data_IF_475851252761
#
_entry.id   IF_475851252761
#
_cell.length_a   1.000
_cell.length_b   1.000
_cell.length_c   1.000
_cell.angle_alpha   90.00
_cell.angle_beta   90.00
_cell.angle_gamma   90.00
#
_symmetry.space_group_name_H-M   'P 1'
#
loop_
_entity.id
_entity.type
_entity.pdbx_description
1 polymer ?
#
# COMPACT_ATOMS: atom_id res chain seq x y z
N UNK A 1 -13.94 1.21 -8.36
CA UNK A 1 -13.84 -0.31 -7.76
C UNK A 1 -12.53 -0.97 -7.95
N UNK A 2 -11.73 -1.30 -6.98
CA UNK A 2 -10.62 -2.24 -7.16
C UNK A 2 -10.95 -3.57 -7.97
N UNK A 3 -9.91 -3.90 -8.52
CA UNK A 3 -10.41 -5.17 -8.65
C UNK A 3 -10.56 -6.25 -7.45
N UNK A 4 -11.63 -7.29 -7.46
CA UNK A 4 -11.36 -8.56 -6.25
C UNK A 4 -10.22 -9.63 -6.20
N UNK A 5 -10.01 -10.23 -5.29
CA UNK A 5 -9.28 -11.12 -5.03
C UNK A 5 -9.20 -12.46 -6.20
N UNK A 6 -10.56 -12.50 -7.08
CA UNK A 6 -10.37 -13.62 -7.73
C UNK A 6 -10.20 -12.82 -9.05
N UNK A 7 -10.45 -11.23 -9.49
CA UNK A 7 -9.90 -10.76 -10.80
C UNK A 7 -8.17 -10.75 -10.69
N UNK A 8 -7.73 -10.90 -9.98
CA UNK A 8 -6.14 -10.94 -9.38
C UNK A 8 -5.38 -12.29 -9.78
N UNK A 9 -6.19 -13.63 -10.16
CA UNK A 9 -6.08 -14.77 -10.28
C UNK A 9 -6.72 -15.38 -11.58
N UNK A 10 -7.97 -14.51 -11.99
CA UNK A 10 -8.09 -15.10 -13.25
C UNK A 10 -7.01 -15.23 -14.49
N UNK A 11 -5.75 -14.69 -14.30
CA UNK A 11 -4.50 -14.89 -15.33
C UNK A 11 -4.11 -15.77 -14.75
N UNK A 12 -3.87 -16.55 -14.26
CA UNK A 12 -3.17 -18.08 -13.61
C UNK A 12 -3.50 -19.00 -14.46
N UNK A 13 -5.00 -19.35 -14.82
CA UNK A 13 -4.99 -20.60 -15.56
C UNK A 13 -4.06 -20.68 -17.14
N UNK A 14 -4.75 -18.91 -17.65
CA UNK A 14 -4.15 -18.69 -18.86
C UNK A 14 -2.40 -18.97 -18.86
N UNK A 15 -1.55 -18.35 -18.10
CA UNK A 15 -0.18 -19.05 -18.08
C UNK A 15 -0.12 -19.92 -17.47
N UNK A 16 -0.40 -21.13 -16.94
CA UNK A 16 -0.57 -22.20 -17.11
C UNK A 16 -0.28 -22.95 -18.08
N UNK A 17 -1.05 -22.71 -18.98
CA UNK A 17 -1.36 -23.49 -20.35
C UNK A 17 -0.40 -23.10 -21.05
N UNK A 18 -0.15 -21.34 -20.86
CA UNK A 18 1.12 -21.02 -22.08
C UNK A 18 2.39 -21.32 -21.83
N UNK A 19 2.27 -22.00 -20.41
CA UNK A 19 4.02 -22.08 -19.69
C UNK A 19 4.73 -22.84 -20.79
N UNK A 20 4.39 -24.30 -21.99
CA UNK A 20 5.13 -24.48 -22.41
C UNK A 20 5.77 -23.67 -24.05
N UNK A 21 4.90 -22.74 -23.88
CA UNK A 21 4.97 -21.83 -25.25
C UNK A 21 5.79 -20.80 -24.94
N UNK A 22 6.00 -20.07 -23.58
CA UNK A 22 6.34 -19.15 -23.02
C UNK A 22 8.01 -19.85 -22.69
N UNK A 23 8.05 -21.41 -22.51
CA UNK A 23 9.47 -21.80 -22.67
C UNK A 23 10.16 -21.87 -23.91
N UNK A 24 9.58 -22.03 -24.61
CA UNK A 24 9.92 -22.44 -25.93
C UNK A 24 10.25 -21.46 -26.42
N UNK A 25 10.01 -19.90 -26.60
CA UNK A 25 9.87 -18.80 -27.15
C UNK A 25 11.37 -18.29 -26.31
N UNK A 26 11.38 -18.57 -24.78
CA UNK A 26 12.52 -18.58 -24.35
C UNK A 26 13.96 -18.48 -24.27
N UNK A 27 13.81 -19.88 -25.16
CA UNK A 27 15.32 -20.62 -25.19
C UNK A 27 15.29 -20.67 -26.93
N UNK A 28 14.49 -19.93 -27.51
CA UNK A 28 14.73 -19.23 -29.65
C UNK A 28 14.99 -17.73 -29.53
N UNK A 29 15.82 -17.59 -30.87
CA UNK A 29 15.69 -16.42 -31.23
C UNK A 29 17.02 -15.30 -30.52
N UNK A 30 16.80 -14.20 -30.52
CA UNK A 30 17.26 -13.20 -29.25
C UNK A 30 17.57 -13.61 -28.01
N UNK A 31 16.75 -13.55 -27.40
CA UNK A 31 16.89 -14.77 -26.04
C UNK A 31 17.53 -15.63 -25.71
N UNK A 32 17.92 -16.56 -26.38
CA UNK A 32 19.28 -17.39 -26.17
C UNK A 32 20.43 -16.30 -26.15
N UNK A 33 20.61 -15.46 -26.79
CA UNK A 33 22.26 -14.72 -26.92
C UNK A 33 22.26 -14.22 -25.52
N UNK A 34 20.81 -13.61 -24.70
CA UNK A 34 20.26 -12.60 -23.17
C UNK A 34 20.73 -13.75 -22.18
N UNK A 35 20.79 -14.84 -22.39
CA UNK A 35 21.21 -15.76 -21.53
C UNK A 35 22.48 -15.38 -20.57
N UNK A 36 22.24 -15.36 -19.51
CA UNK A 36 23.40 -14.81 -18.52
C UNK A 36 24.48 -15.56 -18.19
N UNK A 37 23.97 -17.01 -18.32
CA UNK A 37 25.49 -18.09 -18.42
C UNK A 37 26.08 -18.40 -19.75
N UNK A 38 25.48 -17.79 -20.71
CA UNK A 38 26.14 -17.65 -21.92
C UNK A 38 27.04 -16.84 -21.96
N UNK A 39 26.58 -15.69 -21.78
CA UNK A 39 27.50 -14.18 -21.73
C UNK A 39 28.49 -14.38 -20.75
N UNK A 40 28.08 -15.02 -19.53
CA UNK A 40 29.56 -15.24 -18.29
C UNK A 40 30.23 -16.39 -18.95
N UNK A 41 29.95 -17.12 -19.64
CA UNK A 41 31.01 -18.40 -19.64
C UNK A 41 31.52 -17.83 -20.95
N UNK A 42 31.16 -16.65 -22.14
CA UNK A 42 31.46 -16.06 -23.47
C UNK A 42 32.72 -15.09 -22.77
N UNK A 43 32.92 -14.85 -21.37
CA UNK A 43 33.71 -13.99 -21.21
C UNK A 43 35.11 -14.92 -20.18
N UNK A 44 34.70 -15.87 -20.80
CA UNK A 44 35.84 -17.31 -19.78
C UNK A 44 35.26 -17.39 -18.00
N UNK A 45 34.14 -16.80 -17.57
CA UNK A 45 33.88 -16.81 -16.29
C UNK A 45 33.36 -18.42 -15.75
N UNK A 46 34.12 -19.31 -15.78
CA UNK A 46 33.92 -20.90 -15.27
C UNK A 46 33.39 -21.30 -13.12
N UNK A 47 32.68 -21.98 -13.10
CA UNK A 47 31.46 -22.46 -13.94
C UNK A 47 30.60 -21.48 -14.05
N UNK A 48 29.85 -21.08 -15.39
CA UNK A 48 28.86 -19.55 -15.42
C UNK A 48 27.39 -20.09 -14.71
N UNK A 49 27.09 -21.36 -14.70
CA UNK A 49 26.33 -21.90 -13.79
C UNK A 49 25.85 -21.00 -12.50
N UNK A 50 27.18 -21.41 -11.43
CA UNK A 50 27.34 -20.88 -10.67
C UNK A 50 27.41 -19.29 -10.39
N UNK A 51 28.49 -18.99 -11.68
CA UNK A 51 28.35 -17.27 -11.78
C UNK A 51 27.10 -16.77 -11.86
N UNK A 52 25.97 -17.45 -12.40
CA UNK A 52 24.65 -16.71 -12.58
C UNK A 52 23.74 -16.96 -11.30
N UNK A 53 23.84 -18.15 -10.99
CA UNK A 53 23.29 -18.22 -9.53
C UNK A 53 24.03 -17.38 -8.04
N UNK A 54 25.34 -17.29 -8.25
CA UNK A 54 25.30 -16.02 -7.12
C UNK A 54 24.87 -14.79 -8.22
N UNK A 55 25.36 -14.84 -9.24
CA UNK A 55 24.90 -12.78 -9.73
C UNK A 55 22.93 -12.57 -9.11
N UNK A 56 22.34 -13.55 -9.35
CA UNK A 56 21.45 -13.72 -8.53
C UNK A 56 21.29 -13.59 -7.61
N UNK A 57 21.90 -14.44 -6.44
CA UNK A 57 22.09 -14.63 -4.89
C UNK A 57 22.29 -12.70 -4.42
N UNK A 58 23.42 -12.29 -4.87
CA UNK A 58 24.20 -11.25 -4.65
C UNK A 58 23.16 -10.32 -4.88
N UNK A 59 22.06 -9.89 -6.07
CA UNK A 59 20.97 -9.39 -6.52
C UNK A 59 20.06 -9.45 -5.70
N UNK A 60 19.25 -10.46 -5.40
CA UNK A 60 18.15 -10.86 -4.12
C UNK A 60 19.08 -10.40 -2.65
N UNK A 61 20.08 -10.35 -2.37
CA UNK A 61 20.93 -10.14 -1.23
C UNK A 61 20.10 -8.29 -1.01
N UNK A 62 21.24 -7.93 -2.21
CA UNK A 62 20.92 -6.36 -2.35
C UNK A 62 19.60 -5.79 -2.24
N UNK A 63 18.50 -6.29 -3.02
CA UNK A 63 17.12 -5.51 -2.70
C UNK A 63 16.65 -6.08 -1.35
N UNK A 64 17.20 -7.55 -0.75
CA UNK A 64 16.26 -7.80 0.76
C UNK A 64 17.05 -6.59 1.79
N UNK A 65 18.43 -6.14 1.63
CA UNK A 65 19.14 -5.22 2.43
C UNK A 65 18.71 -3.69 2.33
N UNK A 66 17.66 -3.70 0.88
CA UNK A 66 17.82 -2.58 0.72
C UNK A 66 16.15 -1.85 1.31
N UNK A 67 15.39 -3.10 1.69
CA UNK A 67 14.25 -2.93 1.63
C UNK A 67 12.97 -2.31 0.97
N UNK A 68 13.76 -2.63 0.10
CA UNK A 68 12.72 -2.64 -1.15
C UNK A 68 12.27 -4.09 -2.03
N UNK A 69 12.67 -4.76 -1.04
CA UNK A 69 11.38 -6.01 -0.80
C UNK A 69 11.13 -6.38 0.36
N UNK A 70 10.63 -7.27 1.22
CA UNK A 70 10.32 -7.63 1.98
C UNK A 70 8.69 -7.60 2.56
N UNK A 71 8.30 -8.50 4.09
CA UNK A 71 7.19 -7.82 4.38
C UNK A 71 6.77 -6.78 5.08
N UNK A 72 7.82 -5.38 4.91
CA UNK A 72 7.84 -4.68 5.88
C UNK A 72 8.07 -3.23 4.94
N UNK A 73 7.65 -3.89 3.45
CA UNK A 73 8.42 -2.52 2.97
C UNK A 73 7.14 -1.42 2.97
N UNK A 74 7.82 -0.16 2.54
CA UNK A 74 6.96 1.24 2.87
C UNK A 74 5.40 1.54 2.05
N UNK A 75 5.50 0.93 1.09
CA UNK A 75 5.03 0.80 0.11
C UNK A 75 3.20 0.02 0.45
N UNK A 76 3.28 -0.64 1.95
CA UNK A 76 2.86 -1.73 2.34
C UNK A 76 1.33 -0.62 2.99
N UNK A 77 1.74 0.56 3.68
CA UNK A 77 1.70 1.09 4.47
C UNK A 77 1.02 2.51 3.95
N UNK A 78 -0.26 2.99 4.29
CA UNK A 78 -0.95 4.03 3.94
C UNK A 78 -0.01 5.13 4.11
N UNK A 79 0.46 5.51 4.81
CA UNK A 79 1.32 6.47 5.48
C UNK A 79 2.58 7.15 4.43
N UNK A 80 3.25 6.31 3.73
CA UNK A 80 3.82 6.48 2.65
C UNK A 80 3.12 6.90 1.15
N UNK A 81 1.94 6.66 1.23
CA UNK A 81 1.07 7.04 -0.48
C UNK A 81 0.25 8.33 -0.04
N UNK A 82 -0.19 8.32 1.05
CA UNK A 82 -0.47 9.38 2.01
C UNK A 82 0.70 10.71 1.76
N UNK A 83 1.74 10.67 1.90
CA UNK A 83 3.09 11.87 1.60
C UNK A 83 3.40 11.65 0.15
N UNK A 84 3.58 10.66 -0.16
CA UNK A 84 3.44 10.80 -2.45
C UNK A 84 2.31 11.14 -2.87
N UNK A 85 1.03 11.41 -1.97
CA UNK A 85 0.16 11.88 -2.55
C UNK A 85 0.03 13.76 -2.63
N UNK A 86 0.27 14.20 -1.34
CA UNK A 86 0.47 15.12 -0.70
C UNK A 86 1.57 16.07 -1.65
N UNK A 87 2.76 15.49 -1.46
CA UNK A 87 3.84 15.67 -3.28
C UNK A 87 3.40 15.69 -4.07
N UNK A 88 2.37 15.70 -4.55
CA UNK A 88 1.46 15.85 -5.68
C UNK A 88 1.46 14.95 -6.71
N UNK A 89 1.81 13.31 -6.46
CA UNK A 89 1.58 12.09 -6.88
C UNK A 89 -0.02 11.96 -7.30
N UNK A 90 -0.48 11.90 -8.28
CA UNK A 90 -2.39 11.96 -8.80
C UNK A 90 -2.27 10.32 -8.27
N UNK A 91 -1.23 9.26 -9.22
CA UNK A 91 -1.72 8.20 -8.96
C UNK A 91 -1.49 7.86 -7.61
N UNK A 92 -0.80 8.02 -6.60
CA UNK A 92 -0.61 8.08 -5.02
C UNK A 92 -2.31 8.63 -4.40
N UNK A 93 -2.66 9.57 -4.70
CA UNK A 93 -4.15 10.16 -4.24
C UNK A 93 -5.24 9.04 -4.93
N UNK A 94 -5.21 8.37 -5.94
CA UNK A 94 -6.27 7.89 -6.46
C UNK A 94 -5.62 6.40 -5.48
N UNK A 95 -4.73 6.08 -5.21
CA UNK A 95 -4.61 4.56 -4.47
C UNK A 95 -4.43 4.86 -2.97
N UNK A 96 -4.72 5.64 -2.18
CA UNK A 96 -4.75 6.38 -1.06
C UNK A 96 -6.54 6.30 -1.09
N UNK A 97 -7.07 6.83 -1.79
CA UNK A 97 -8.68 6.61 -2.06
C UNK A 97 -9.67 5.16 -1.71
N UNK A 98 -8.53 4.44 -2.52
CA UNK A 98 -8.86 3.31 -3.19
C UNK A 98 -8.66 2.11 -1.02
N UNK A 99 -7.58 2.67 -0.47
CA UNK A 99 -7.49 2.26 0.53
C UNK A 99 -8.43 2.74 1.42
N UNK A 100 -8.93 4.01 1.45
CA UNK A 100 -9.31 4.46 2.58
C UNK A 100 -10.85 4.00 2.46
N UNK A 101 -11.30 3.61 1.39
CA UNK A 101 -12.49 2.99 1.00
C UNK A 101 -12.63 1.88 1.76
N UNK A 102 -11.13 0.97 1.32
CA UNK A 102 -11.52 -0.41 1.92
C UNK A 102 -11.47 -0.36 3.58
N UNK A 103 -10.99 0.73 3.87
CA UNK A 103 -10.88 1.15 5.29
C UNK A 103 -11.89 1.26 6.44
N UNK A 104 -13.04 2.22 5.38
CA UNK A 104 -14.32 2.85 5.59
C UNK A 104 -15.08 1.68 5.68
N UNK A 105 -15.32 0.85 4.34
CA UNK A 105 -16.11 -0.82 4.44
C UNK A 105 -16.09 -1.54 5.73
N UNK A 106 -14.82 -1.20 6.56
CA UNK A 106 -14.44 -1.63 7.50
C UNK A 106 -14.85 -1.45 8.88
N UNK A 107 -15.55 -0.26 8.78
CA UNK A 107 -15.66 0.41 9.98
C UNK A 107 -14.73 1.67 10.65
N UNK A 108 -13.85 2.18 9.82
CA UNK A 108 -13.33 3.44 10.23
C UNK A 108 -13.61 4.32 10.21
N UNK A 109 -14.50 5.02 10.70
CA UNK A 109 -15.14 6.44 10.77
C UNK A 109 -13.92 7.55 10.33
N UNK A 110 -13.14 7.64 11.01
CA UNK A 110 -11.63 8.02 10.58
C UNK A 110 -11.47 7.63 8.90
N UNK A 111 -11.62 6.68 8.61
CA UNK A 111 -11.28 6.43 7.14
C UNK A 111 -12.30 7.26 5.96
N UNK A 112 -13.59 6.79 6.57
CA UNK A 112 -14.36 7.59 5.70
C UNK A 112 -14.47 8.97 5.97
N UNK A 113 -13.87 9.51 6.66
CA UNK A 113 -13.50 10.95 6.40
C UNK A 113 -12.71 11.39 5.66
N UNK A 114 -11.22 11.03 5.70
CA UNK A 114 -10.30 11.24 4.85
C UNK A 114 -10.61 10.64 3.49
N UNK A 115 -10.98 9.60 3.26
CA UNK A 115 -11.95 9.33 1.85
C UNK A 115 -12.20 10.47 1.08
N UNK A 116 -13.28 11.53 2.37
CA UNK A 116 -14.48 12.18 1.40
C UNK A 116 -13.49 13.53 1.36
N UNK A 117 -12.18 14.01 2.18
CA UNK A 117 -11.08 14.69 2.07
C UNK A 117 -10.24 14.22 0.81
N UNK A 118 -10.03 13.40 0.61
CA UNK A 118 -9.09 12.73 -0.51
C UNK A 118 -9.73 13.14 -1.82
N UNK A 119 -11.06 12.53 -1.99
CA UNK A 119 -11.66 12.37 -3.06
C UNK A 119 -12.54 13.93 -3.63
N UNK A 120 -12.39 14.50 -2.29
CA UNK A 120 -12.82 16.19 -2.64
C UNK A 120 -11.58 16.41 -3.54
N UNK A 121 -10.22 16.41 -3.07
CA UNK A 121 -8.85 16.82 -3.91
C UNK A 121 -8.89 16.49 -5.15
N UNK A 122 -9.23 14.92 -5.69
CA UNK A 122 -9.12 14.21 -6.63
C UNK A 122 -10.49 15.11 -7.22
N UNK A 123 -11.20 15.82 -7.21
CA UNK A 123 -12.16 16.63 -7.93
C UNK A 123 -13.36 15.87 -8.39
N UNK A 124 -13.87 14.80 -7.47
CA UNK A 124 -14.93 13.64 -7.18
C UNK A 124 -16.12 14.62 -7.23
N UNK A 125 -17.35 13.69 -7.82
CA UNK A 125 -18.48 14.48 -7.38
C UNK A 125 -18.75 14.71 -6.22
N UNK A 126 -19.53 15.89 -5.67
CA UNK A 126 -19.47 16.59 -4.37
C UNK A 126 -20.60 15.81 -3.58
N UNK A 127 -21.56 14.91 -4.13
CA UNK A 127 -22.71 14.06 -3.59
C UNK A 127 -21.60 12.80 -3.19
N UNK A 128 -20.49 12.17 -3.62
CA UNK A 128 -19.83 11.09 -3.05
C UNK A 128 -18.80 11.48 -2.30
N UNK A 129 -18.14 12.68 -2.46
CA UNK A 129 -17.71 13.26 -0.97
C UNK A 129 -18.37 13.60 -0.38
N UNK A 130 -19.88 14.09 -0.13
CA UNK A 130 -20.72 14.18 0.89
C UNK A 130 -21.15 13.11 1.44
N UNK A 131 -20.79 11.78 0.91
CA UNK A 131 -21.71 10.78 1.12
C UNK A 131 -20.62 9.83 1.95
N UNK A 132 -19.03 9.96 1.71
CA UNK A 132 -17.97 9.58 2.45
C UNK A 132 -18.30 10.37 4.29
N UNK A 133 -18.10 11.68 3.99
CA UNK A 133 -18.56 12.27 5.83
C UNK A 133 -19.60 12.23 6.38
N UNK A 134 -20.92 11.91 5.57
CA UNK A 134 -22.23 11.15 6.16
C UNK A 134 -21.99 9.82 7.10
N UNK A 135 -21.35 9.22 5.65
CA UNK A 135 -21.07 8.21 6.76
C UNK A 135 -19.50 8.15 7.87
N UNK A 136 -18.92 8.83 8.15
CA UNK A 136 -17.79 8.80 8.97
C UNK A 136 -18.59 9.79 10.08
N UNK A 137 -19.96 10.30 10.30
CA UNK A 137 -20.63 11.03 11.01
C UNK A 137 -21.79 10.09 11.60
N UNK A 138 -21.86 9.25 11.14
CA UNK A 138 -23.09 7.89 11.06
C UNK A 138 -22.48 7.30 11.88
N UNK A 139 -20.60 6.81 11.98
CA UNK A 139 -20.21 6.04 12.59
C UNK A 139 -19.57 6.90 13.99
N UNK A 140 -19.98 7.95 14.97
CA UNK A 140 -20.08 8.67 15.28
C UNK A 140 -18.61 9.33 15.42
N UNK A 141 -18.02 9.42 14.14
CA UNK A 141 -16.40 10.51 14.03
C UNK A 141 -16.87 11.73 13.91
N UNK A 142 -16.51 12.85 14.69
CA UNK A 142 -16.61 13.78 14.75
C UNK A 142 -16.56 14.60 13.86
N UNK A 143 -15.38 14.86 13.39
CA UNK A 143 -14.98 15.59 12.31
C UNK A 143 -15.46 14.72 10.60
N UNK A 144 -15.85 14.13 10.95
CA UNK A 144 -17.32 13.89 9.42
C UNK A 144 -17.78 14.69 9.89
N UNK A 145 -19.23 14.55 10.43
CA UNK A 145 -20.13 15.85 11.19
C UNK A 145 -19.45 17.28 10.84
N UNK A 146 -18.88 17.58 10.63
CA UNK A 146 -17.93 18.80 10.65
C UNK A 146 -18.30 18.90 9.27
N UNK A 147 -17.54 18.35 8.81
CA UNK A 147 -16.96 18.03 7.06
C UNK A 147 -18.16 18.20 6.51
N UNK A 148 -19.16 17.01 7.06
CA UNK A 148 -20.23 16.99 6.19
C UNK A 148 -21.47 18.55 6.13
N UNK A 149 -20.82 19.18 7.09
CA UNK A 149 -21.59 20.52 7.21
C UNK A 149 -21.07 21.79 6.77
N UNK A 150 -19.61 21.40 6.48
CA UNK A 150 -18.73 22.42 5.62
C UNK A 150 -18.98 21.92 3.98
N UNK A 151 -19.40 21.02 3.83
CA UNK A 151 -19.84 20.68 2.30
C UNK A 151 -21.56 21.56 2.12
N UNK A 152 -22.36 20.92 2.75
CA UNK A 152 -23.22 21.50 3.04
C UNK A 152 -23.59 23.44 2.72
N UNK A 153 -22.45 23.79 3.51
CA UNK A 153 -22.27 25.42 3.41
C UNK A 153 -21.10 25.84 1.99
N UNK A 154 -20.31 25.41 1.50
CA UNK A 154 -19.68 24.72 -0.12
C UNK A 154 -18.18 25.25 0.52
N UNK A 155 -18.21 24.82 1.50
CA UNK A 155 -15.86 25.35 2.13
C UNK A 155 -15.89 24.13 1.73
N UNK A 156 -14.40 24.33 1.83
CA UNK A 156 -13.42 23.37 1.30
C UNK A 156 -12.12 22.85 2.14
N UNK A 157 -11.69 23.77 2.85
CA UNK A 157 -11.28 23.27 4.62
C UNK A 157 -11.62 22.05 5.11
N UNK A 158 -11.52 21.46 4.67
CA UNK A 158 -12.31 19.96 4.98
C UNK A 158 -10.81 19.62 6.14
N UNK A 159 -11.91 19.34 7.45
CA UNK A 159 -11.07 18.66 8.66
C UNK A 159 -10.40 17.11 8.53
N UNK A 160 -9.12 17.18 8.78
CA UNK A 160 -8.31 15.86 9.01
C UNK A 160 -7.67 15.86 10.34
N UNK A 161 -8.54 14.30 10.67
CA UNK A 161 -7.77 14.23 12.26
C UNK A 161 -6.45 12.84 11.74
N UNK A 162 -6.29 12.46 13.66
CA UNK A 162 -5.61 11.31 13.61
C UNK A 162 -6.49 9.87 13.68
N UNK A 163 -6.17 8.94 13.59
CA UNK A 163 -7.08 7.69 13.75
C UNK A 163 -7.50 7.34 15.49
N UNK A 164 -8.44 7.06 15.69
CA UNK A 164 -8.77 7.01 17.04
C UNK A 164 -8.41 5.12 17.41
N UNK A 165 -7.86 5.10 18.56
CA UNK A 165 -6.90 3.92 19.24
C UNK A 165 -7.54 2.41 18.45
N UNK A 166 -8.66 2.54 18.55
CA UNK A 166 -9.95 1.59 18.13
C UNK A 166 -10.23 1.32 16.90
N UNK A 167 -9.44 1.96 16.01
CA UNK A 167 -9.48 1.90 14.77
C UNK A 167 -8.59 1.78 14.34
N UNK A 168 -6.97 1.16 15.28
CA UNK A 168 -5.43 1.63 14.82
C UNK A 168 -5.88 -0.13 14.24
N UNK A 169 -5.84 -1.01 14.82
CA UNK A 169 -5.93 -2.25 13.90
C UNK A 169 -6.50 -2.12 12.70
N UNK A 170 -7.50 -1.55 11.93
CA UNK A 170 -7.84 -1.53 10.47
C UNK A 170 -7.02 -0.66 9.92
N UNK A 171 -6.70 0.41 10.18
CA UNK A 171 -5.66 1.42 9.81
C UNK A 171 -4.41 0.95 9.67
N UNK A 172 -3.94 0.51 10.56
CA UNK A 172 -2.60 0.41 9.73
C UNK A 172 -1.78 -0.65 9.52
N UNK A 173 -2.94 -1.47 8.99
CA UNK A 173 -2.83 -2.34 8.40
C UNK A 173 -1.86 -2.43 6.50
N UNK A 174 -0.94 -3.27 7.03
CA UNK A 174 -0.65 -4.00 5.53
C UNK A 174 -0.94 -4.84 4.90
N UNK A 175 -0.37 -4.95 3.46
CA UNK A 175 -0.96 -6.25 2.82
C UNK A 175 -0.76 -7.73 2.99
N UNK A 176 -0.43 -7.69 4.38
CA UNK A 176 -0.69 -8.70 5.42
C UNK A 176 -2.21 -8.85 5.97
N UNK A 177 -2.27 -10.54 6.21
CA UNK A 177 -3.93 -10.51 7.00
C UNK A 177 -4.00 -9.25 7.96
N UNK A 178 -5.22 -9.62 9.03
CA UNK A 178 -5.98 -8.25 9.67
C UNK A 178 -4.77 -8.24 10.97
N UNK A 179 -4.64 -7.44 11.96
CA UNK A 179 -4.07 -7.02 13.07
C UNK A 179 -4.80 -7.86 14.57
N UNK A 180 -4.22 -8.71 14.95
CA UNK A 180 -4.39 -9.68 15.97
C UNK A 180 -4.29 -8.78 17.23
N UNK A 181 -3.23 -7.94 17.36
CA UNK A 181 -3.17 -7.40 18.25
C UNK A 181 -3.83 -6.51 18.90
N UNK A 182 -4.35 -6.18 20.46
CA UNK A 182 -5.39 -5.36 20.96
C UNK A 182 -4.71 -4.91 22.07
N UNK A 183 -3.75 -4.51 22.67
CA UNK A 183 -2.55 -3.63 23.09
C UNK A 183 -2.50 -2.76 22.99
N UNK A 184 -2.91 -1.70 22.95
CA UNK A 184 -2.44 0.32 22.54
C UNK A 184 -1.45 0.29 22.60
N UNK A 185 -0.28 -0.06 23.44
CA UNK A 185 1.74 0.28 23.29
C UNK A 185 1.59 -0.66 22.18
N UNK A 186 1.19 -1.81 21.57
CA UNK A 186 2.13 -2.62 20.85
C UNK A 186 1.12 -2.24 19.53
N UNK A 187 0.27 -1.71 19.12
CA UNK A 187 -0.35 -1.16 18.21
C UNK A 187 0.27 0.35 17.96
N UNK A 188 0.75 1.36 19.10
CA UNK A 188 1.27 2.61 18.71
C UNK A 188 2.93 2.14 18.19
N UNK A 189 3.97 0.96 18.32
CA UNK A 189 4.95 0.85 18.29
C UNK A 189 4.89 0.73 16.78
N UNK A 190 3.72 -0.17 16.73
CA UNK A 190 3.37 -1.10 15.52
C UNK A 190 3.05 0.21 14.29
N UNK A 191 2.13 1.35 14.45
CA UNK A 191 1.82 2.04 13.91
C UNK A 191 3.10 3.41 13.37
N UNK A 192 3.93 3.37 14.37
CA UNK A 192 5.49 4.46 14.34
C UNK A 192 6.09 3.23 13.67
N UNK A 193 6.27 2.02 13.66
CA UNK A 193 6.91 1.23 12.50
C UNK A 193 6.72 1.67 10.52
N UNK A 194 5.39 1.51 11.27
CA UNK A 194 4.83 1.43 9.46
C UNK A 194 4.21 3.02 9.49
N UNK A 195 5.25 4.22 9.36
CA UNK A 195 5.26 5.89 9.43
C UNK A 195 4.06 6.63 10.01
N UNK A 196 3.40 5.86 10.89
CA UNK A 196 2.30 6.21 11.48
C UNK A 196 2.88 7.43 12.81
N UNK A 197 3.94 8.89 12.38
CA UNK A 197 4.76 9.50 13.02
C UNK A 197 3.80 10.09 14.62
N UNK A 198 2.81 10.12 13.90
CA UNK A 198 1.83 10.74 15.59
C UNK A 198 1.70 9.54 16.77
N UNK A 199 2.26 8.35 16.90
CA UNK A 199 2.06 7.21 17.42
C UNK A 199 3.67 6.99 17.57
N UNK A 200 4.49 7.87 17.30
CA UNK A 200 6.02 7.79 17.64
C UNK A 200 6.42 7.75 19.06
N UNK A 201 6.08 7.26 20.04
CA UNK A 201 7.01 7.81 21.79
C UNK A 201 8.01 8.29 21.84
N UNK A 202 8.80 9.20 22.01
CA UNK A 202 9.91 9.43 22.05
C UNK A 202 10.38 8.94 22.74
N UNK A 203 11.78 8.39 23.17
CA UNK A 203 12.36 7.73 24.06
C UNK A 203 11.69 7.88 25.60
N UNK A 204 11.02 6.84 26.10
CA UNK A 204 11.05 6.52 27.71
C UNK A 204 12.25 6.95 28.17
N UNK A 205 12.90 8.05 28.58
CA UNK A 205 13.95 7.94 29.44
C UNK A 205 13.30 7.55 30.74
N UNK A 206 13.69 6.63 31.13
CA UNK A 206 13.30 5.80 32.20
C UNK A 206 13.63 6.61 33.36
N UNK A 207 12.59 7.31 34.35
CA UNK A 207 12.77 7.43 35.80
C UNK A 207 13.19 6.10 36.13
#
# INVERSE_FOLDING_TARGET
GAPTFYDKLLPIPILNLMVRRIDAVAVRGIFRYLEPARILASLGIAPARLATASLWALMFVGLGTSGGVGDDHPGQYLPFWQEACSEGNARACEYVADVETVYCERGSGWACNELGVTLSSLGVDPGIVRAAFNQACAMDFGPGCENSLKMATRQTDFVHANPPDDELPIVIRGSKGPIIEMETSVLYSLACDRGWTTYCTVPMVNM
#
